data_IF_345734869504
#
_entry.id   IF_345734869504
#
_cell.length_a   1.000
_cell.length_b   1.000
_cell.length_c   1.000
_cell.angle_alpha   90.00
_cell.angle_beta   90.00
_cell.angle_gamma   90.00
#
_symmetry.space_group_name_H-M   'P 1'
#
loop_
_entity.id
_entity.type
_entity.pdbx_description
1 polymer ?
#
# COMPACT_ATOMS: atom_id res chain seq x y z
N UNK A 1 43.15 21.04 12.11
CA UNK A 1 41.57 21.35 12.88
C UNK A 1 41.35 22.30 11.64
N UNK A 2 40.45 21.82 10.25
CA UNK A 2 40.08 22.88 9.47
C UNK A 2 38.75 22.87 9.84
N UNK A 3 38.08 23.91 10.33
CA UNK A 3 36.42 23.99 10.30
C UNK A 3 35.82 23.82 9.22
N UNK A 4 35.26 23.33 8.37
CA UNK A 4 34.08 23.23 7.59
C UNK A 4 32.71 23.82 7.88
N UNK A 5 32.83 24.97 8.02
CA UNK A 5 31.54 25.36 8.29
C UNK A 5 30.59 25.44 6.81
N UNK A 6 30.03 24.70 6.43
CA UNK A 6 28.66 23.92 5.59
C UNK A 6 27.94 25.33 5.90
N UNK A 7 27.52 26.38 5.19
CA UNK A 7 26.98 27.51 5.42
C UNK A 7 25.35 26.81 5.11
N UNK A 8 24.49 27.57 5.82
CA UNK A 8 23.26 27.44 5.61
C UNK A 8 22.46 28.13 4.49
N UNK A 9 23.14 28.91 4.08
CA UNK A 9 23.09 29.67 2.70
C UNK A 9 22.84 28.99 1.32
N UNK A 10 23.98 27.77 0.98
CA UNK A 10 23.51 27.29 -0.11
C UNK A 10 22.63 26.09 -0.08
N UNK A 11 21.79 26.06 0.74
CA UNK A 11 20.23 24.75 0.46
C UNK A 11 19.76 26.06 -0.04
N UNK A 12 19.37 27.39 0.23
CA UNK A 12 18.12 27.76 -0.31
C UNK A 12 18.23 28.35 -1.95
N UNK A 13 19.59 28.75 -2.21
CA UNK A 13 20.11 28.48 -3.53
C UNK A 13 19.95 27.52 -4.97
N UNK A 14 19.63 26.65 -4.59
CA UNK A 14 19.23 25.55 -5.37
C UNK A 14 17.87 24.84 -4.92
N UNK A 15 17.01 25.43 -4.76
CA UNK A 15 15.28 25.52 -4.94
C UNK A 15 14.80 26.66 -6.18
N UNK A 16 14.83 25.97 -7.23
CA UNK A 16 14.14 26.25 -8.69
C UNK A 16 12.39 26.09 -8.50
N UNK A 17 12.06 27.34 -7.71
CA UNK A 17 10.62 27.39 -7.74
C UNK A 17 9.71 27.03 -8.89
N UNK A 18 10.63 27.12 -10.50
CA UNK A 18 10.08 27.58 -11.48
C UNK A 18 9.42 26.46 -11.50
N UNK A 19 10.90 25.28 -11.59
CA UNK A 19 10.68 23.99 -11.75
C UNK A 19 9.35 22.90 -10.73
N UNK A 20 9.58 23.30 -9.23
CA UNK A 20 8.79 23.37 -8.69
C UNK A 20 7.38 23.15 -9.19
N UNK A 21 6.75 24.39 -9.92
CA UNK A 21 5.55 24.66 -10.21
C UNK A 21 5.34 24.04 -11.15
N UNK A 22 6.06 23.75 -12.10
CA UNK A 22 6.27 22.88 -13.45
C UNK A 22 5.81 21.10 -12.99
N UNK A 23 6.61 20.79 -11.78
CA UNK A 23 6.45 19.62 -11.17
C UNK A 23 5.03 19.67 -10.99
N UNK A 24 4.38 20.33 -10.27
CA UNK A 24 3.44 20.74 -9.30
C UNK A 24 2.05 20.76 -10.80
N UNK A 25 2.32 21.05 -11.88
CA UNK A 25 1.21 21.05 -12.99
C UNK A 25 1.36 19.80 -13.40
N UNK A 26 2.56 19.26 -13.87
CA UNK A 26 2.96 18.08 -14.52
C UNK A 26 2.47 16.69 -13.41
N UNK A 27 2.24 16.72 -11.84
CA UNK A 27 1.74 16.11 -10.90
C UNK A 27 0.11 16.05 -11.42
N UNK A 28 -0.25 17.35 -11.64
CA UNK A 28 -1.94 17.56 -11.09
C UNK A 28 -2.07 16.97 -12.73
N UNK A 29 -1.59 16.94 -14.10
CA UNK A 29 -2.35 16.64 -15.06
C UNK A 29 -1.72 15.25 -15.10
N UNK A 30 -1.25 14.39 -14.29
CA UNK A 30 -0.57 12.95 -14.68
C UNK A 30 -1.91 12.04 -13.94
N UNK A 31 -2.42 13.07 -12.59
CA UNK A 31 -3.34 12.43 -12.27
C UNK A 31 -4.84 12.67 -12.52
N UNK A 32 -4.83 13.49 -13.27
CA UNK A 32 -5.94 14.07 -14.20
C UNK A 32 -6.38 12.87 -15.26
N UNK A 33 -5.22 12.56 -15.88
CA UNK A 33 -4.75 11.66 -16.80
C UNK A 33 -5.05 10.30 -16.42
N UNK A 34 -4.48 9.47 -15.03
CA UNK A 34 -4.91 8.74 -14.90
C UNK A 34 -6.45 8.45 -14.13
N UNK A 35 -6.75 9.23 -14.07
CA UNK A 35 -8.50 9.83 -13.21
C UNK A 35 -9.32 9.12 -14.66
N UNK A 36 -9.12 10.01 -15.48
CA UNK A 36 -9.27 9.42 -16.97
C UNK A 36 -9.53 8.20 -17.61
N UNK A 37 -8.34 7.49 -17.63
CA UNK A 37 -7.82 6.65 -18.42
C UNK A 37 -8.62 5.35 -17.10
N UNK A 38 -8.64 5.26 -15.94
CA UNK A 38 -9.37 4.60 -15.39
C UNK A 38 -8.44 3.37 -15.16
N UNK A 39 -6.90 3.67 -14.84
CA UNK A 39 -5.80 3.03 -14.68
C UNK A 39 -5.51 2.68 -13.10
N UNK A 40 -6.45 3.49 -11.89
CA UNK A 40 -5.95 3.19 -10.68
C UNK A 40 -6.49 2.40 -10.00
N UNK A 41 -7.26 1.03 -10.72
CA UNK A 41 -7.66 -0.40 -10.26
C UNK A 41 -6.30 -1.00 -10.55
N UNK A 42 -6.13 -1.12 -11.75
CA UNK A 42 -5.00 -1.75 -12.03
C UNK A 42 -3.37 -2.00 -11.39
N UNK A 43 -3.50 -0.60 -10.99
CA UNK A 43 -2.47 0.00 -10.28
C UNK A 43 -2.32 -0.46 -9.10
N UNK A 44 -3.63 -0.12 -8.04
CA UNK A 44 -3.92 -0.44 -7.26
C UNK A 44 -3.84 -2.40 -6.76
N UNK A 45 -3.97 -2.71 -7.48
CA UNK A 45 -4.56 -4.38 -8.04
C UNK A 45 -2.74 -4.79 -8.04
N UNK A 46 -2.15 -4.32 -8.71
CA UNK A 46 -0.43 -4.60 -8.43
C UNK A 46 0.16 -4.64 -7.80
N UNK A 47 -0.02 -3.04 -7.02
CA UNK A 47 0.80 -2.75 -5.15
C UNK A 47 0.12 -3.94 -4.50
N UNK A 48 -1.13 -4.41 -5.09
CA UNK A 48 -1.34 -5.58 -3.48
C UNK A 48 -0.63 -6.80 -3.96
N UNK A 49 -0.80 -7.15 -5.06
CA UNK A 49 -0.05 -8.30 -5.57
C UNK A 49 1.39 -8.62 -5.30
N UNK A 50 2.10 -7.24 -5.25
CA UNK A 50 3.64 -7.22 -5.27
C UNK A 50 3.53 -7.53 -3.67
N UNK A 51 2.97 -6.39 -3.10
CA UNK A 51 3.04 -6.80 -1.24
C UNK A 51 2.77 -8.44 -0.99
N UNK A 52 1.57 -8.30 -1.39
CA UNK A 52 1.02 -9.94 -0.76
C UNK A 52 1.92 -11.40 -1.50
N UNK A 53 2.46 -11.28 -2.36
CA UNK A 53 3.81 -11.75 -2.83
C UNK A 53 4.87 -11.99 -1.56
N UNK A 54 5.60 -10.38 -1.37
CA UNK A 54 6.90 -9.84 -0.87
C UNK A 54 5.95 -10.96 0.84
N UNK A 55 5.47 -10.78 1.70
CA UNK A 55 4.73 -11.32 2.63
C UNK A 55 4.29 -12.66 2.71
N UNK A 56 3.45 -13.24 1.52
CA UNK A 56 3.75 -14.52 1.66
C UNK A 56 5.14 -15.67 1.61
N UNK A 57 5.79 -15.04 0.61
CA UNK A 57 7.37 -15.42 0.60
C UNK A 57 7.73 -15.45 2.06
N UNK A 58 8.06 -14.33 2.92
CA UNK A 58 8.48 -14.01 4.11
C UNK A 58 8.03 -14.84 5.12
N UNK A 59 6.43 -15.75 4.69
CA UNK A 59 6.11 -16.25 5.60
C UNK A 59 6.44 -17.64 5.56
N UNK A 60 6.62 -17.92 3.77
CA UNK A 60 6.68 -19.49 3.91
C UNK A 60 8.03 -19.82 3.93
N UNK A 61 9.15 -19.12 4.25
CA UNK A 61 10.61 -19.11 4.36
C UNK A 61 11.03 -19.63 5.69
N UNK A 62 9.77 -19.00 6.53
CA UNK A 62 10.02 -18.92 8.37
C UNK A 62 9.93 -20.41 8.62
N UNK A 63 10.69 -21.01 9.30
CA UNK A 63 11.32 -21.93 10.10
C UNK A 63 10.42 -22.57 11.42
N UNK A 64 10.15 -21.11 12.09
CA UNK A 64 9.51 -21.17 13.48
C UNK A 64 8.35 -21.19 13.99
N UNK A 65 7.62 -21.99 14.34
CA UNK A 65 6.16 -22.23 14.82
C UNK A 65 5.93 -21.08 15.49
N UNK A 66 6.64 -20.49 16.61
CA UNK A 66 6.47 -19.42 17.29
C UNK A 66 6.56 -18.33 16.65
N UNK A 67 7.01 -18.14 15.59
CA UNK A 67 7.05 -16.83 14.84
C UNK A 67 5.73 -16.87 13.59
N UNK A 68 5.61 -18.33 13.35
CA UNK A 68 4.71 -18.43 11.83
C UNK A 68 2.94 -18.75 12.81
N UNK A 69 3.09 -18.90 13.69
CA UNK A 69 1.16 -19.10 14.30
C UNK A 69 0.99 -17.61 14.84
N UNK A 70 1.28 -16.56 15.37
CA UNK A 70 0.63 -15.45 15.24
C UNK A 70 1.08 -14.84 14.31
N UNK A 71 1.97 -14.89 13.48
CA UNK A 71 1.71 -13.63 11.68
C UNK A 71 1.05 -14.31 11.18
N UNK A 72 0.28 -15.56 10.93
CA UNK A 72 -0.71 -16.24 10.72
C UNK A 72 -2.07 -15.21 10.68
N UNK A 73 -2.02 -15.51 12.08
CA UNK A 73 -3.31 -15.01 13.42
C UNK A 73 -3.45 -13.45 12.33
N UNK A 74 -1.88 -12.73 12.15
CA UNK A 74 -1.88 -11.38 12.31
C UNK A 74 -2.71 -10.81 10.56
N UNK A 75 -1.64 -11.75 9.61
CA UNK A 75 -1.98 -11.31 8.05
C UNK A 75 -3.21 -12.36 8.04
N UNK A 76 -4.05 -12.87 8.03
CA UNK A 76 -5.22 -12.95 7.87
C UNK A 76 -6.27 -12.39 8.68
N UNK A 77 -5.94 -11.15 9.18
CA UNK A 77 -7.02 -9.84 9.79
C UNK A 77 -6.43 -8.61 8.39
N UNK A 78 -5.11 -8.79 8.38
CA UNK A 78 -4.75 -7.65 7.77
C UNK A 78 -4.96 -8.10 6.33
N UNK A 79 -5.62 -9.08 5.21
CA UNK A 79 -5.83 -9.37 4.34
C UNK A 79 -7.04 -9.56 4.08
N UNK A 80 -7.61 -9.55 5.48
CA UNK A 80 -9.40 -9.40 4.91
C UNK A 80 -9.48 -7.83 5.09
N UNK A 81 -9.00 -6.93 5.65
CA UNK A 81 -9.23 -5.60 5.63
C UNK A 81 -8.64 -4.95 4.44
N UNK A 82 -7.70 -5.64 3.85
CA UNK A 82 -7.38 -5.39 2.31
C UNK A 82 -8.06 -5.76 1.05
N UNK A 83 -8.46 -7.26 1.55
CA UNK A 83 -9.63 -7.44 0.78
C UNK A 83 -10.60 -6.80 0.54
N UNK A 84 -11.45 -6.31 1.85
CA UNK A 84 -12.26 -5.06 2.04
C UNK A 84 -12.50 -3.64 1.15
N UNK A 85 -11.32 -3.15 1.51
CA UNK A 85 -10.77 -2.38 0.74
C UNK A 85 -11.08 -2.56 -1.34
N UNK A 86 -10.12 -3.37 -1.63
CA UNK A 86 -9.86 -3.68 -2.99
C UNK A 86 -11.73 -4.05 -3.06
N UNK A 87 -12.76 -4.77 -2.21
CA UNK A 87 -14.27 -5.05 -2.51
C UNK A 87 -14.92 -3.60 -3.20
N UNK A 88 -14.51 -2.84 -1.93
CA UNK A 88 -15.36 -1.63 -2.06
C UNK A 88 -14.95 -0.51 -3.02
N UNK A 89 -13.20 -0.66 -3.79
CA UNK A 89 -12.66 0.08 -4.98
C UNK A 89 -13.71 -0.34 -5.97
N UNK A 90 -13.67 -1.89 -6.05
CA UNK A 90 -14.30 -2.73 -7.46
C UNK A 90 -15.87 -1.97 -6.86
N UNK A 91 -16.08 -2.32 -6.44
CA UNK A 91 -18.03 -1.76 -6.08
C UNK A 91 -17.98 -0.69 -6.67
N UNK A 92 -17.05 0.59 -6.38
CA UNK A 92 -17.16 1.92 -7.06
C UNK A 92 -16.75 1.76 -8.78
N UNK A 93 -15.58 1.58 -8.86
CA UNK A 93 -15.36 1.18 -10.15
C UNK A 93 -16.32 0.74 -11.67
N UNK A 94 -17.66 0.00 -10.96
CA UNK A 94 -18.60 -0.18 -11.55
C UNK A 94 -18.15 -1.19 -13.18
N UNK A 95 -17.40 -2.55 -12.60
CA UNK A 95 -16.46 -3.43 -13.55
C UNK A 95 -17.37 -4.25 -13.88
N UNK A 96 -16.91 -4.89 -15.15
CA UNK A 96 -18.10 -6.02 -15.16
C UNK A 96 -17.68 -7.39 -14.59
N UNK A 97 -18.42 -8.08 -14.05
CA UNK A 97 -18.53 -8.97 -12.68
C UNK A 97 -17.85 -10.27 -13.65
N UNK A 98 -17.23 -10.55 -14.95
CA UNK A 98 -16.20 -11.45 -14.95
C UNK A 98 -14.05 -10.52 -14.68
N UNK A 99 -14.52 -9.20 -14.87
CA UNK A 99 -13.14 -8.23 -14.35
C UNK A 99 -12.96 -8.41 -12.82
N UNK A 100 -14.20 -7.89 -12.22
CA UNK A 100 -14.22 -8.03 -10.62
C UNK A 100 -13.67 -9.58 -10.15
N UNK A 101 -14.05 -10.48 -10.61
CA UNK A 101 -13.96 -12.15 -10.51
C UNK A 101 -12.47 -12.05 -10.45
N UNK A 102 -12.04 -11.81 -11.80
CA UNK A 102 -10.53 -12.24 -12.01
C UNK A 102 -9.77 -11.50 -11.01
N UNK A 103 -10.03 -10.10 -10.83
CA UNK A 103 -9.49 -9.24 -9.75
C UNK A 103 -9.54 -10.23 -8.04
N UNK A 104 -10.82 -10.43 -7.95
CA UNK A 104 -10.84 -11.32 -6.63
C UNK A 104 -9.57 -12.67 -6.40
N UNK A 105 -9.86 -13.22 -7.83
CA UNK A 105 -9.00 -14.30 -7.82
C UNK A 105 -7.56 -14.19 -7.42
N UNK A 106 -7.29 -13.08 -8.30
CA UNK A 106 -5.68 -12.67 -8.01
C UNK A 106 -5.35 -12.06 -6.56
N UNK A 107 -6.08 -11.40 -6.40
CA UNK A 107 -6.07 -11.27 -4.42
C UNK A 107 -5.97 -12.31 -4.05
N UNK A 108 -7.06 -13.58 -3.73
CA UNK A 108 -7.14 -14.13 -3.27
C UNK A 108 -6.26 -15.64 -3.10
N UNK A 109 -5.20 -15.85 -4.49
CA UNK A 109 -4.58 -16.61 -5.00
C UNK A 109 -3.42 -16.16 -4.78
N UNK A 110 -2.94 -15.03 -4.77
CA UNK A 110 -1.53 -14.38 -4.61
C UNK A 110 -0.59 -14.37 -2.87
N UNK A 111 -1.15 -14.29 -2.07
CA UNK A 111 -0.60 -14.93 -0.96
C UNK A 111 -0.74 -16.38 -0.73
N UNK A 112 -1.41 -16.88 -0.56
CA UNK A 112 -0.92 -18.17 -0.75
C UNK A 112 -0.11 -18.96 -1.77
N UNK A 113 -0.27 -18.66 -2.83
CA UNK A 113 1.09 -19.00 -3.55
C UNK A 113 2.69 -18.06 -3.47
N UNK A 114 2.54 -17.20 -2.82
CA UNK A 114 3.85 -16.42 -2.10
C UNK A 114 4.39 -17.47 -0.79
N UNK A 115 3.84 -18.16 -0.31
CA UNK A 115 3.46 -18.91 0.80
C UNK A 115 4.33 -20.08 0.44
N UNK A 116 3.11 -21.16 -0.71
CA UNK A 116 4.08 -22.11 -1.75
C UNK A 116 4.98 -22.03 -1.75
N UNK A 117 5.71 -21.18 -2.65
CA UNK A 117 6.86 -20.38 -3.11
C UNK A 117 7.92 -20.18 -2.15
N UNK A 118 7.40 -19.61 -0.89
CA UNK A 118 8.70 -19.48 0.17
C UNK A 118 8.70 -20.44 0.91
N UNK A 119 7.49 -21.64 0.94
CA UNK A 119 7.97 -23.08 1.47
C UNK A 119 8.69 -23.99 0.44
N UNK A 120 8.74 -23.76 -0.55
CA UNK A 120 9.40 -24.37 -1.89
C UNK A 120 11.07 -24.06 -1.52
N UNK A 121 11.59 -22.94 -1.39
CA UNK A 121 12.64 -22.47 -1.50
C UNK A 121 13.77 -22.34 -0.19
N UNK A 122 12.55 -22.46 1.05
CA UNK A 122 13.24 -22.74 2.25
C UNK A 122 14.75 -23.44 3.02
N UNK A 123 14.83 -23.98 2.11
CA UNK A 123 15.95 -24.93 2.41
C UNK A 123 17.36 -24.28 1.96
N UNK A 124 17.26 -23.62 0.91
CA UNK A 124 18.45 -22.85 -0.07
C UNK A 124 18.39 -21.35 0.30
N UNK A 125 17.07 -20.45 0.56
CA UNK A 125 17.17 -19.33 0.56
C UNK A 125 17.35 -18.50 1.67
N UNK A 126 18.84 -18.00 2.01
CA UNK A 126 18.49 -17.21 3.23
C UNK A 126 18.09 -15.66 3.53
N UNK A 127 17.28 -15.39 3.71
CA UNK A 127 16.35 -14.21 4.32
C UNK A 127 17.33 -13.28 5.30
N UNK A 128 18.26 -13.33 5.92
CA UNK A 128 19.01 -12.55 6.72
C UNK A 128 20.58 -12.13 5.30
N UNK A 129 20.31 -12.85 4.58
CA UNK A 129 21.49 -12.40 3.30
C UNK A 129 21.36 -10.50 2.67
N UNK A 130 21.73 -9.67 2.70
CA UNK A 130 22.17 -8.51 2.33
C UNK A 130 21.20 -8.09 1.19
N UNK A 131 21.73 -8.80 0.07
CA UNK A 131 20.90 -8.77 -1.40
C UNK A 131 19.52 -9.02 -1.14
N UNK A 132 18.88 -10.26 -0.18
CA UNK A 132 17.45 -10.17 0.04
C UNK A 132 16.76 -9.32 1.02
N UNK A 133 17.57 -8.22 1.76
CA UNK A 133 16.84 -7.40 2.43
C UNK A 133 16.57 -6.41 1.58
N UNK A 134 17.86 -5.91 0.83
CA UNK A 134 17.80 -4.72 -0.07
C UNK A 134 16.25 -5.01 -1.45
N UNK A 135 16.35 -6.44 -1.75
CA UNK A 135 15.12 -6.77 -2.86
C UNK A 135 14.04 -6.32 -2.12
N UNK A 136 13.62 -6.60 -0.56
CA UNK A 136 12.66 -6.82 -0.35
C UNK A 136 12.31 -5.67 0.22
N UNK A 137 13.10 -4.60 0.48
CA UNK A 137 12.61 -3.21 1.38
C UNK A 137 12.46 -2.33 0.06
N UNK A 138 13.31 -2.54 -1.33
CA UNK A 138 12.85 -1.86 -2.47
C UNK A 138 11.62 -2.25 -3.26
N UNK A 139 10.93 -3.58 -3.17
CA UNK A 139 9.98 -3.67 -3.48
C UNK A 139 8.79 -3.41 -2.20
N UNK A 140 8.96 -3.55 -1.48
CA UNK A 140 8.26 -3.34 -0.21
C UNK A 140 7.86 -1.61 -0.03
N UNK A 141 8.53 -0.93 -0.04
CA UNK A 141 8.96 0.59 -0.01
C UNK A 141 8.08 1.06 -1.76
N UNK A 142 8.25 0.23 -2.68
CA UNK A 142 7.52 0.98 -3.49
C UNK A 142 6.22 0.26 -3.80
N UNK A 143 5.53 -0.63 -3.36
CA UNK A 143 4.42 -0.91 -2.99
C UNK A 143 3.43 -0.59 -1.74
N UNK A 144 4.30 0.11 -0.81
CA UNK A 144 3.69 0.42 0.32
C UNK A 144 3.33 2.03 -0.40
N UNK A 145 4.26 2.53 -0.91
CA UNK A 145 3.62 4.22 -1.65
C UNK A 145 2.57 4.00 -2.70
N UNK A 146 2.48 3.36 -3.26
CA UNK A 146 1.33 2.90 -4.26
C UNK A 146 0.14 2.87 -2.72
N UNK A 147 0.14 1.91 -2.54
CA UNK A 147 -0.71 1.43 -1.52
C UNK A 147 -0.85 2.56 -0.59
N UNK A 148 0.05 3.64 0.33
CA UNK A 148 -0.42 5.22 0.84
C UNK A 148 -1.27 5.99 -0.26
N UNK A 149 -0.92 6.27 -1.76
CA UNK A 149 -1.12 7.04 -2.67
C UNK A 149 -2.91 6.67 -2.63
N UNK A 150 -3.15 5.47 -2.60
CA UNK A 150 -4.71 4.53 -3.58
C UNK A 150 -5.59 5.01 -2.00
N UNK A 151 -4.89 4.88 -0.57
CA UNK A 151 -5.69 5.42 0.42
C UNK A 151 -5.73 6.60 0.74
N UNK A 152 -4.58 7.65 0.65
CA UNK A 152 -4.84 9.18 0.60
C UNK A 152 -5.88 9.59 -0.66
N UNK A 153 -5.41 9.52 -1.63
CA UNK A 153 -6.06 10.31 -2.96
C UNK A 153 -7.06 9.30 -3.32
N UNK A 154 -7.20 8.01 -3.39
CA UNK A 154 -8.26 7.62 -4.40
C UNK A 154 -9.17 7.16 -3.44
N UNK A 155 -9.22 7.05 -2.08
CA UNK A 155 -10.13 6.49 -1.50
C UNK A 155 -10.74 7.69 -0.10
N UNK A 156 -9.94 8.32 0.55
CA UNK A 156 -9.77 8.89 1.56
C UNK A 156 -10.27 10.34 1.18
N UNK A 157 -9.33 10.85 -0.14
CA UNK A 157 -9.64 12.35 -0.46
C UNK A 157 -11.39 12.09 -1.34
N UNK A 158 -11.37 11.23 -2.23
CA UNK A 158 -12.56 10.81 -3.30
C UNK A 158 -13.54 11.06 -2.21
N UNK A 159 -13.88 9.87 -1.07
CA UNK A 159 -15.37 9.81 -0.40
C UNK A 159 -15.33 11.19 0.77
N UNK A 160 -14.22 11.61 1.55
CA UNK A 160 -14.17 13.12 2.44
C UNK A 160 -14.24 14.15 1.72
N UNK A 161 -14.11 14.55 0.48
CA UNK A 161 -14.32 15.52 -0.30
C UNK A 161 -15.81 15.60 -0.94
N UNK A 162 -16.41 14.63 -0.73
CA UNK A 162 -18.04 14.32 -1.34
C UNK A 162 -18.71 15.47 -1.31
N UNK A 163 -19.94 15.46 -1.79
CA UNK A 163 -20.83 16.56 -1.41
C UNK A 163 -21.65 15.79 -0.23
N UNK A 164 -21.99 14.82 -0.47
CA UNK A 164 -22.50 13.85 1.14
C UNK A 164 -21.68 14.24 1.95
N UNK A 165 -20.30 13.84 2.11
CA UNK A 165 -19.75 14.25 3.66
C UNK A 165 -19.40 15.52 4.33
N UNK A 166 -19.89 16.64 3.15
CA UNK A 166 -19.43 18.10 3.73
C UNK A 166 -20.87 18.45 3.64
N UNK A 167 -22.08 17.73 3.59
CA UNK A 167 -23.72 18.32 3.69
C UNK A 167 -24.66 17.76 4.88
N UNK A 168 -23.36 17.05 6.03
CA UNK A 168 -23.89 16.24 6.82
C UNK A 168 -23.02 15.69 7.70
N UNK A 169 -22.90 16.92 8.82
CA UNK A 169 -21.59 16.95 9.68
C UNK A 169 -21.55 15.73 10.72
N UNK A 170 -22.79 14.90 11.07
CA UNK A 170 -22.80 13.93 11.67
C UNK A 170 -22.03 12.83 11.17
N UNK A 171 -22.41 12.34 10.23
CA UNK A 171 -21.73 11.06 9.16
C UNK A 171 -20.34 11.88 8.75
N UNK A 172 -19.87 12.77 8.91
CA UNK A 172 -18.26 12.99 8.69
C UNK A 172 -17.68 12.90 9.92
N UNK A 173 -18.23 13.16 10.92
CA UNK A 173 -17.77 12.59 12.41
C UNK A 173 -17.41 11.07 12.80
N UNK A 174 -18.53 10.50 11.83
CA UNK A 174 -18.56 9.41 12.57
C UNK A 174 -17.24 8.47 11.06
N UNK A 175 -17.57 9.20 9.85
CA UNK A 175 -16.57 8.93 8.92
C UNK A 175 -15.12 8.91 9.29
N UNK A 176 -14.89 9.90 9.97
CA UNK A 176 -13.38 10.14 11.10
C UNK A 176 -13.42 9.41 11.92
N UNK A 177 -14.50 8.94 12.67
CA UNK A 177 -14.03 7.77 13.87
C UNK A 177 -13.38 6.17 13.25
N UNK A 178 -14.41 5.85 12.24
CA UNK A 178 -14.23 4.79 11.75
C UNK A 178 -12.64 4.77 10.96
N UNK A 179 -12.42 5.94 10.45
CA UNK A 179 -11.22 5.76 9.72
C UNK A 179 -9.98 5.43 10.49
N UNK A 180 -10.15 6.37 12.16
CA UNK A 180 -9.14 6.24 13.02
C UNK A 180 -9.07 4.85 13.65
N UNK A 181 -10.41 4.21 13.70
CA UNK A 181 -10.62 2.93 14.32
C UNK A 181 -9.98 1.81 13.24
N UNK A 182 -10.36 1.94 11.50
CA UNK A 182 -9.43 0.81 11.35
C UNK A 182 -7.69 1.14 11.31
N UNK A 183 -7.60 2.40 11.33
CA UNK A 183 -5.97 2.48 11.27
C UNK A 183 -5.29 1.81 12.56
N UNK A 184 -6.19 2.30 13.91
CA UNK A 184 -5.95 1.67 14.91
C UNK A 184 -5.85 0.07 14.87
N UNK A 185 -7.08 -0.75 14.47
CA UNK A 185 -6.80 -1.94 13.80
C UNK A 185 -5.67 -2.87 13.50
N UNK A 186 -5.68 -2.08 12.48
CA UNK A 186 -4.38 -2.20 11.78
C UNK A 186 -3.07 -1.94 12.29
N UNK A 187 -2.55 -0.99 13.38
CA UNK A 187 -1.67 -0.52 14.18
C UNK A 187 -1.94 -2.14 14.86
N UNK A 188 -2.66 -1.94 15.44
CA UNK A 188 -2.49 -2.99 16.69
C UNK A 188 -2.08 -4.72 15.94
N UNK A 189 -2.72 -4.90 14.91
CA UNK A 189 -1.92 -5.98 13.96
C UNK A 189 -0.46 -6.27 13.76
N UNK A 190 -0.14 -5.07 14.27
CA UNK A 190 1.46 -5.01 13.77
C UNK A 190 2.41 -5.07 15.36
N UNK A 191 1.59 -4.66 15.89
CA UNK A 191 2.32 -5.60 17.28
C UNK A 191 2.24 -7.03 17.54
N UNK A 192 1.16 -7.80 17.18
CA UNK A 192 1.31 -8.83 16.98
C UNK A 192 1.83 -10.10 15.91
N UNK A 193 2.19 -9.44 15.05
CA UNK A 193 3.00 -9.81 14.09
C UNK A 193 4.49 -9.94 14.13
#
# INVERSE_FOLDING_TARGET
>A
MTNSSCGGAELELCRDESAALVLKFVAIASILLSGMAGIAIPVLELGIVSHSVIIGLSLGVSQSPCTIRPLIAALSFHQFFEGFALGGCISQAQFKASSATIMACFFALTTPLGVGIGMAISSGYNPYSPGALIAEGILDSLSSGILVYMALVDLIAADFLSKRMSCNFRLQILSYCMLFLGAGLMSSLAIWA
#
